data_IF_044585499724
#
_entry.id   IF_044585499724
#
_cell.length_a   1.000
_cell.length_b   1.000
_cell.length_c   1.000
_cell.angle_alpha   90.00
_cell.angle_beta   90.00
_cell.angle_gamma   90.00
#
_symmetry.space_group_name_H-M   'P 1'
#
loop_
_entity.id
_entity.type
_entity.pdbx_description
1 polymer ?
#
# COMPACT_ATOMS: atom_id res chain seq x y z
N UNK A 1 6.03 13.25 -9.66
CA UNK A 1 6.19 13.01 -8.15
C UNK A 1 4.59 12.08 -7.71
N UNK A 2 4.60 11.54 -6.84
CA UNK A 2 3.47 11.31 -6.26
C UNK A 2 3.94 11.71 -4.47
N UNK A 3 3.47 12.68 -4.37
CA UNK A 3 3.71 13.38 -2.57
C UNK A 3 2.42 12.79 -1.58
N UNK A 4 3.46 12.04 -1.08
CA UNK A 4 2.53 11.09 0.31
C UNK A 4 1.67 11.85 0.91
N UNK A 5 1.80 13.05 1.56
CA UNK A 5 1.05 14.42 2.17
C UNK A 5 -0.53 14.30 1.39
N UNK A 6 -0.87 13.82 0.11
CA UNK A 6 -1.79 14.39 -0.76
C UNK A 6 -3.07 13.27 -0.12
N UNK A 7 -2.56 12.15 0.75
CA UNK A 7 -3.49 10.91 0.66
C UNK A 7 -3.80 10.86 2.25
N UNK A 8 -3.70 11.97 3.19
CA UNK A 8 -3.77 11.92 4.15
C UNK A 8 -5.41 12.03 4.67
N UNK A 9 -5.85 11.36 5.16
CA UNK A 9 -7.33 11.09 5.17
C UNK A 9 -8.61 11.26 4.35
N UNK A 10 -7.31 10.94 3.14
CA UNK A 10 -8.16 10.34 1.48
C UNK A 10 -7.88 8.43 1.49
N UNK A 11 -8.94 8.17 2.02
CA UNK A 11 -8.52 6.41 1.48
C UNK A 11 -8.24 6.18 -0.05
N UNK A 12 -7.75 6.37 -0.31
CA UNK A 12 -6.77 5.85 -2.00
C UNK A 12 -6.62 4.04 -2.06
N UNK A 13 -7.55 3.62 -2.43
CA UNK A 13 -7.20 1.83 -2.68
C UNK A 13 -6.39 1.90 -3.60
N UNK A 14 -5.06 1.26 -3.48
CA UNK A 14 -4.06 1.01 -4.48
C UNK A 14 -3.99 -0.17 -4.82
N UNK A 15 -4.33 -1.09 -5.81
CA UNK A 15 -4.07 -2.75 -6.41
C UNK A 15 -2.88 -2.85 -7.03
N UNK A 16 -1.65 -3.56 -6.91
CA UNK A 16 -0.75 -3.52 -7.79
C UNK A 16 -0.82 -5.25 -7.85
N UNK A 17 -0.35 -5.84 -8.79
CA UNK A 17 -0.30 -7.08 -9.55
C UNK A 17 1.09 -7.13 -10.11
N UNK A 18 1.63 -8.54 -9.35
CA UNK A 18 2.71 -8.86 -9.85
C UNK A 18 2.78 -10.39 -10.87
N UNK A 19 3.22 -10.04 -12.03
CA UNK A 19 3.13 -11.64 -12.87
C UNK A 19 4.26 -12.34 -13.33
N UNK A 20 4.29 -13.72 -12.86
CA UNK A 20 5.59 -14.09 -13.39
C UNK A 20 5.55 -15.61 -12.66
N UNK A 21 5.31 -17.00 -12.97
CA UNK A 21 5.17 -18.29 -13.02
C UNK A 21 4.11 -18.51 -11.98
N UNK A 22 3.80 -17.38 -10.60
CA UNK A 22 2.46 -17.17 -9.84
C UNK A 22 2.00 -15.90 -10.00
N UNK A 23 0.76 -15.29 -10.31
CA UNK A 23 -0.20 -14.37 -10.61
C UNK A 23 -0.46 -13.92 -9.14
N UNK A 24 -0.23 -12.63 -8.68
CA UNK A 24 -0.65 -12.11 -7.50
C UNK A 24 -1.22 -10.68 -7.36
N UNK A 25 -1.81 -10.43 -6.50
CA UNK A 25 -2.06 -8.58 -6.47
C UNK A 25 -2.24 -8.78 -5.27
N UNK A 26 -2.00 -7.44 -4.53
CA UNK A 26 -2.23 -6.81 -3.35
C UNK A 26 -2.98 -5.27 -3.65
N UNK A 27 -3.86 -5.44 -2.96
CA UNK A 27 -4.34 -4.42 -2.60
C UNK A 27 -4.20 -3.52 -0.83
N UNK A 28 -3.76 -2.59 -1.27
CA UNK A 28 -3.54 -1.71 -0.18
C UNK A 28 -3.87 -0.32 -0.05
N UNK A 29 -4.01 0.53 1.16
CA UNK A 29 -4.65 1.51 1.64
C UNK A 29 -3.39 2.07 1.44
N UNK A 30 -3.53 3.90 0.75
CA UNK A 30 -2.62 4.89 0.43
C UNK A 30 -2.58 6.06 1.26
N UNK A 31 -3.50 5.93 2.35
CA UNK A 31 -3.52 6.63 3.69
C UNK A 31 -2.71 6.21 5.17
N UNK A 32 -1.42 7.13 5.51
CA UNK A 32 -0.59 6.28 6.78
C UNK A 32 -1.32 6.81 7.41
N UNK A 33 -2.27 7.53 8.14
CA UNK A 33 -2.63 7.89 9.14
C UNK A 33 -3.66 7.73 9.32
N UNK A 34 -4.78 6.48 9.59
CA UNK A 34 -6.04 6.06 9.77
C UNK A 34 -6.46 6.25 10.99
N UNK A 35 -6.34 7.55 11.85
CA UNK A 35 -6.29 7.82 13.36
C UNK A 35 -8.41 8.01 12.63
N UNK A 36 -8.68 7.16 14.20
CA UNK A 36 -10.17 7.28 13.89
C UNK A 36 -10.73 5.60 13.25
N UNK A 37 -12.67 5.75 13.13
CA UNK A 37 -13.21 4.84 12.25
C UNK A 37 -12.42 4.53 11.07
N UNK A 38 -11.71 3.37 10.36
CA UNK A 38 -11.05 3.11 8.85
C UNK A 38 -12.26 3.48 7.91
N UNK A 39 -12.45 3.92 7.07
CA UNK A 39 -13.51 4.12 6.20
C UNK A 39 -14.22 2.73 5.62
N UNK A 40 -15.31 2.19 5.22
CA UNK A 40 -15.29 0.83 5.53
C UNK A 40 -14.52 0.38 4.23
N UNK A 41 -14.55 1.27 2.99
CA UNK A 41 -13.61 0.62 1.63
C UNK A 41 -12.71 0.34 2.01
N UNK A 42 -11.59 0.69 3.09
CA UNK A 42 -10.12 0.43 3.21
C UNK A 42 -10.00 -0.72 4.43
N UNK A 43 -10.91 -1.06 5.16
CA UNK A 43 -10.95 -1.83 6.23
C UNK A 43 -10.03 -3.09 5.93
N UNK A 44 -9.08 -3.64 6.69
CA UNK A 44 -8.56 -4.86 6.46
C UNK A 44 -7.09 -4.90 5.33
N UNK A 45 -7.50 -3.99 4.77
CA UNK A 45 -5.95 -3.27 3.59
C UNK A 45 -4.84 -3.08 4.71
N UNK A 46 -3.37 -3.14 4.11
CA UNK A 46 -2.34 -2.96 4.18
C UNK A 46 -2.28 -1.71 4.09
N UNK A 47 -1.41 -1.08 5.22
CA UNK A 47 -1.59 0.91 5.45
C UNK A 47 0.16 0.58 4.99
N UNK A 48 0.39 1.85 4.44
CA UNK A 48 1.73 1.52 3.78
C UNK A 48 2.80 2.76 5.27
N UNK A 49 4.06 2.61 5.25
CA UNK A 49 4.94 3.25 6.00
C UNK A 49 4.87 3.72 5.33
N UNK A 50 5.66 5.35 6.30
CA UNK A 50 6.34 6.70 6.00
C UNK A 50 7.94 6.07 6.07
N UNK A 51 8.64 6.43 4.67
CA UNK A 51 9.88 6.47 5.12
C UNK A 51 10.68 7.82 5.83
N UNK A 52 11.48 7.78 6.29
CA UNK A 52 12.67 8.71 6.51
C UNK A 52 12.70 9.85 5.45
N UNK A 53 13.29 9.85 4.22
CA UNK A 53 12.54 10.39 2.96
C UNK A 53 11.17 10.63 2.42
N UNK A 54 10.42 10.59 2.86
CA UNK A 54 8.84 10.96 2.74
C UNK A 54 8.24 10.53 2.02
N UNK A 55 8.53 9.05 1.34
CA UNK A 55 8.05 8.19 0.56
C UNK A 55 7.07 7.68 1.49
N UNK A 56 6.09 6.68 0.44
CA UNK A 56 5.21 5.63 1.16
C UNK A 56 5.93 4.24 0.86
N UNK A 57 5.81 3.33 1.37
CA UNK A 57 6.22 1.94 1.57
C UNK A 57 5.53 1.30 1.75
N UNK A 58 5.37 -0.36 0.82
CA UNK A 58 4.43 -1.20 1.06
C UNK A 58 5.19 -2.53 0.76
N UNK A 59 4.92 -3.38 1.65
CA UNK A 59 5.38 -4.85 1.66
C UNK A 59 5.11 -5.30 0.53
N UNK A 60 5.41 -5.95 -0.83
CA UNK A 60 4.92 -7.08 -1.65
C UNK A 60 5.05 -8.30 -1.24
N UNK A 61 5.25 -9.11 -0.09
CA UNK A 61 5.96 -10.18 -0.17
C UNK A 61 7.07 -10.72 -0.45
N UNK A 62 7.14 -12.41 -0.32
CA UNK A 62 8.23 -13.32 -0.75
C UNK A 62 8.74 -12.93 -2.03
N UNK A 63 9.61 -12.94 -3.16
CA UNK A 63 10.03 -13.50 -4.60
C UNK A 63 10.74 -14.34 -3.98
N UNK A 64 10.98 -15.57 -5.23
CA UNK A 64 11.56 -16.66 -5.16
C UNK A 64 12.58 -15.93 -6.77
N UNK A 65 13.85 -16.15 -6.82
CA UNK A 65 14.35 -15.94 -7.95
C UNK A 65 15.00 -17.52 -8.20
N UNK A 66 14.40 -18.42 -9.19
CA UNK A 66 14.82 -19.79 -9.58
C UNK A 66 15.88 -19.20 -10.28
N UNK A 67 17.59 -19.38 -9.62
CA UNK A 67 18.68 -19.07 -10.55
C UNK A 67 18.89 -20.14 -11.91
#
# INVERSE_FOLDING_TARGET
MIEPRRFHNRPVELSVGVEGGHSTTRNVCLDPNVEGTPHPRVVGLQLPSVRTDGWLEIEMGEFFNSG
#
